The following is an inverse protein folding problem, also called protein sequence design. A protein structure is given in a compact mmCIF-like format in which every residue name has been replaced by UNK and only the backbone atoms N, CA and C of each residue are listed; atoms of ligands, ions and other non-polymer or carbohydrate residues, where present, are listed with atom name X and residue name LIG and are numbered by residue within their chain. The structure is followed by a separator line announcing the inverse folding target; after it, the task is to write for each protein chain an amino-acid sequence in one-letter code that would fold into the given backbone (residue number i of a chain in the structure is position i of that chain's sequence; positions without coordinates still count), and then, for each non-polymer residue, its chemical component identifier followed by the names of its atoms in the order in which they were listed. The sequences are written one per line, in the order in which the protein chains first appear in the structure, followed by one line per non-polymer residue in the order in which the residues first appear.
data_IF_913044880156
#
_entry.id   IF_913044880156
#
_cell.length_a   1.000
_cell.length_b   1.000
_cell.length_c   1.000
_cell.angle_alpha   90.00
_cell.angle_beta   90.00
_cell.angle_gamma   90.00
#
_symmetry.space_group_name_H-M   'P 1'
#
loop_
_entity.id
_entity.type
_entity.pdbx_description
1 polymer ?
#
# COMPACT_ATOMS: atom_id res chain seq x y z
N UNK A 1 -0.99 13.53 -15.21
CA UNK A 1 -1.31 12.73 -14.71
C UNK A 1 -0.61 12.37 -13.20
N UNK A 2 -1.66 12.20 -12.39
CA UNK A 2 -1.26 12.12 -10.63
C UNK A 2 -0.72 10.84 -10.17
N UNK A 3 0.46 10.71 -9.80
CA UNK A 3 0.65 9.31 -9.29
C UNK A 3 0.15 9.14 -7.95
N UNK A 4 0.13 7.88 -7.94
CA UNK A 4 -1.06 7.28 -6.60
C UNK A 4 0.69 7.13 -5.80
N UNK A 5 0.36 7.43 -4.50
CA UNK A 5 1.71 7.71 -3.32
C UNK A 5 0.98 6.57 -2.50
N UNK A 6 1.91 4.98 -2.59
CA UNK A 6 1.60 4.52 -1.75
C UNK A 6 2.88 4.25 -0.03
N UNK A 7 2.70 4.51 0.73
CA UNK A 7 3.52 4.11 2.07
C UNK A 7 3.39 3.24 2.40
N UNK A 8 4.17 2.47 2.99
CA UNK A 8 4.30 1.30 3.66
C UNK A 8 4.42 1.43 5.52
N UNK A 9 3.93 1.48 6.35
CA UNK A 9 4.41 1.54 7.68
C UNK A 9 5.88 0.60 7.87
N UNK A 10 6.62 1.10 7.94
CA UNK A 10 7.64 0.67 8.53
C UNK A 10 8.26 -0.05 9.73
N UNK A 11 6.89 -0.52 10.54
CA UNK A 11 7.23 -0.65 12.11
C UNK A 11 7.47 -1.93 11.81
N UNK A 12 8.33 -2.70 12.71
CA UNK A 12 8.07 -4.06 13.32
C UNK A 12 7.21 -4.92 13.23
N UNK A 13 6.15 -4.23 13.85
CA UNK A 13 4.51 -4.65 14.17
C UNK A 13 4.20 -4.88 12.77
N UNK A 14 4.23 -3.90 12.14
CA UNK A 14 3.38 -4.31 10.29
C UNK A 14 4.11 -4.99 9.62
N UNK A 15 5.70 -5.31 9.77
CA UNK A 15 6.79 -5.85 9.18
C UNK A 15 6.53 -7.70 9.59
N UNK A 16 6.29 -8.18 10.91
CA UNK A 16 5.56 -9.15 11.56
C UNK A 16 4.22 -9.68 11.08
N UNK A 17 3.32 -8.60 10.40
CA UNK A 17 2.02 -9.28 10.28
C UNK A 17 1.68 -9.20 8.85
N UNK A 18 2.96 -9.34 8.05
CA UNK A 18 2.87 -9.81 6.54
C UNK A 18 3.39 -8.13 5.57
N UNK A 19 3.39 -6.68 5.93
CA UNK A 19 4.12 -5.77 5.02
C UNK A 19 4.67 -5.95 3.93
N UNK A 20 5.64 -7.05 4.15
CA UNK A 20 6.75 -7.53 3.11
C UNK A 20 5.83 -7.75 1.60
N UNK A 21 4.94 -8.81 2.16
CA UNK A 21 3.89 -9.50 1.11
C UNK A 21 2.82 -8.40 0.33
N UNK A 22 2.75 -7.52 0.47
CA UNK A 22 1.89 -6.48 0.38
C UNK A 22 2.93 -5.71 -0.54
N UNK A 23 3.98 -5.68 -0.57
CA UNK A 23 5.33 -5.23 -1.81
C UNK A 23 5.22 -5.64 -2.44
N UNK A 24 5.36 -7.07 -2.52
CA UNK A 24 5.87 -8.58 -3.49
C UNK A 24 4.03 -8.01 -4.80
N UNK A 25 3.27 -8.34 -4.17
CA UNK A 25 2.03 -8.10 -4.91
C UNK A 25 2.18 -6.55 -5.83
N UNK A 26 2.76 -5.88 -5.78
CA UNK A 26 2.39 -4.47 -6.35
C UNK A 26 3.39 -4.86 -7.96
N UNK A 27 4.11 -6.24 -8.09
CA UNK A 27 4.96 -6.42 -9.45
C UNK A 27 3.78 -6.95 -10.05
N UNK A 28 2.72 -7.70 -9.64
CA UNK A 28 1.81 -7.75 -10.55
C UNK A 28 0.57 -7.64 -10.62
N UNK A 29 1.04 -5.78 -10.47
CA UNK A 29 0.23 -4.88 -11.38
C UNK A 29 0.55 -4.79 -12.69
N UNK A 30 -0.65 -4.61 -13.28
CA UNK A 30 -0.02 -4.24 -15.15
C UNK A 30 0.91 -2.80 -14.81
N UNK A 31 1.90 -2.91 -15.98
CA UNK A 31 2.86 -2.08 -16.16
C UNK A 31 2.28 -0.37 -16.40
N UNK A 32 0.90 -0.50 -16.86
CA UNK A 32 0.59 0.92 -16.67
C UNK A 32 0.11 1.30 -15.62
N UNK A 33 -0.34 0.85 -14.55
CA UNK A 33 -0.53 1.11 -13.02
C UNK A 33 0.47 1.28 -12.61
N UNK A 34 1.43 0.37 -12.58
CA UNK A 34 2.75 -0.10 -11.87
C UNK A 34 3.59 1.33 -12.13
N UNK A 35 3.62 2.04 -13.15
CA UNK A 35 3.91 3.08 -13.95
C UNK A 35 3.91 4.42 -13.11
N UNK A 36 2.55 4.42 -12.79
CA UNK A 36 1.33 5.18 -11.95
C UNK A 36 1.76 5.44 -10.34
N UNK A 37 2.89 4.37 -10.02
CA UNK A 37 2.34 3.95 -8.26
C UNK A 37 3.62 4.80 -7.78
N UNK A 38 3.60 5.47 -7.06
CA UNK A 38 4.82 5.72 -5.95
C UNK A 38 5.10 4.94 -5.24
N UNK A 39 6.10 3.67 -4.80
CA UNK A 39 5.93 3.40 -3.37
C UNK A 39 7.20 4.01 -2.30
N UNK A 40 6.63 4.00 -1.10
CA UNK A 40 8.09 4.82 -0.06
C UNK A 40 7.42 4.05 1.25
N UNK A 41 8.51 3.92 1.79
CA UNK A 41 8.68 3.33 3.49
C UNK A 41 8.64 4.42 4.15
N UNK A 42 7.49 4.37 5.44
CA UNK A 42 6.96 5.60 6.28
C UNK A 42 7.05 5.02 7.21
N UNK A 43 7.43 5.96 8.66
CA UNK A 43 8.02 5.45 9.97
C UNK A 43 6.21 5.17 10.64
N UNK A 44 6.55 4.67 11.59
CA UNK A 44 5.46 4.12 12.41
C UNK A 44 4.13 5.10 12.38
N UNK A 45 3.28 4.21 12.48
CA UNK A 45 1.94 4.98 11.86
C UNK A 45 1.19 4.88 13.01
N UNK A 46 1.52 4.74 14.41
CA UNK A 46 1.07 4.29 15.46
C UNK A 46 0.06 3.25 15.63
N UNK A 47 -0.63 3.18 14.33
CA UNK A 47 -1.39 1.57 14.53
C UNK A 47 -1.48 0.37 14.39
N UNK A 48 -0.12 -0.01 15.28
CA UNK A 48 0.32 -1.65 15.61
C UNK A 48 -1.11 -2.14 15.48
N UNK A 49 -1.97 -2.02 16.54
CA UNK A 49 -2.83 -3.27 16.35
C UNK A 49 -3.33 -3.23 15.51
N UNK A 50 -3.81 -2.57 14.54
CA UNK A 50 -4.43 -3.22 13.28
C UNK A 50 -3.33 -2.92 12.14
N UNK A 51 -2.31 -3.30 12.36
CA UNK A 51 -0.94 -3.47 10.97
C UNK A 51 -1.50 -5.01 10.43
N UNK A 52 -1.30 -4.93 8.98
CA UNK A 52 -0.34 -4.09 8.10
C UNK A 52 -1.09 -2.91 7.89
N UNK A 53 -0.72 -1.80 7.87
CA UNK A 53 -0.84 -0.29 7.93
C UNK A 53 -0.08 0.27 6.28
N UNK A 54 -1.37 0.65 5.43
CA UNK A 54 -0.83 1.29 4.39
C UNK A 54 -1.31 2.56 4.29
N UNK A 55 -0.51 3.77 4.05
CA UNK A 55 -0.91 4.99 3.22
C UNK A 55 -1.10 5.06 2.33
N UNK A 56 -2.42 5.21 1.61
CA UNK A 56 -2.49 5.41 0.14
C UNK A 56 -3.20 7.41 -0.43
N UNK A 57 -2.24 7.75 -1.17
CA UNK A 57 -3.03 9.35 -1.21
C UNK A 57 -2.99 10.02 0.11
N UNK A 58 -2.33 9.39 1.26
CA UNK A 58 -2.53 10.32 2.44
C UNK A 58 -3.55 9.90 3.14
N UNK A 59 -4.09 8.80 2.67
CA UNK A 59 -5.40 7.63 3.53
C UNK A 59 -4.81 6.85 4.12
N UNK A 60 -4.73 6.62 5.61
CA UNK A 60 -4.45 5.26 6.47
C UNK A 60 -5.35 3.77 5.85
N UNK A 61 -5.32 2.88 5.33
CA UNK A 61 -5.47 1.41 5.34
C UNK A 61 -5.21 0.86 6.55
N UNK A 62 -5.80 -0.06 6.98
CA UNK A 62 -5.03 -0.88 7.97
C UNK A 62 -5.63 -2.13 7.25
N UNK A 63 -5.28 -3.42 8.36
CA UNK A 63 -5.44 -4.40 8.18
C UNK A 63 -5.51 -5.25 6.81
N UNK A 64 -4.34 -4.51 6.03
CA UNK A 64 -4.73 -4.20 4.53
C UNK A 64 -4.04 -5.86 3.90
N UNK A 65 -4.68 -6.41 3.39
CA UNK A 65 -4.33 -7.77 2.66
C UNK A 65 -3.93 -7.69 1.40
N UNK A 66 -2.95 -8.42 0.44
CA UNK A 66 -2.69 -8.39 -0.42
C UNK A 66 -3.86 -8.04 -2.19
N UNK A 67 -4.75 -8.53 -1.76
CA UNK A 67 -5.93 -8.75 -2.67
C UNK A 67 -7.32 -7.41 -2.26
N UNK A 68 -6.72 -6.84 -1.21
CA UNK A 68 -7.47 -5.49 -0.84
C UNK A 68 -6.40 -4.42 -1.14
N UNK A 69 -5.00 -4.69 -1.43
CA UNK A 69 -4.14 -3.63 -2.16
C UNK A 69 -4.56 -3.47 -3.39
N UNK A 70 -4.36 -4.42 -4.15
CA UNK A 70 -4.75 -4.51 -5.52
C UNK A 70 -5.93 -3.86 -6.07
N UNK A 71 -7.06 -4.20 -5.46
CA UNK A 71 -8.38 -3.78 -5.39
C UNK A 71 -8.72 -2.15 -5.06
N UNK A 72 -7.57 -1.60 -4.49
CA UNK A 72 -8.05 -0.43 -3.94
C UNK A 72 -6.31 0.29 -4.68
N UNK A 73 -5.90 0.32 -5.01
CA UNK A 73 -5.12 0.78 -6.27
C UNK A 73 -5.92 1.18 -7.53
N UNK A 74 -6.50 -0.29 -8.09
CA UNK A 74 -6.77 -0.50 -9.53
C UNK A 74 -8.47 0.39 -9.18
N UNK A 75 -9.26 0.53 -7.97
CA UNK A 75 -10.63 1.32 -8.06
C UNK A 75 -9.80 2.92 -7.95
N UNK A 76 -8.85 3.57 -7.56
CA UNK A 76 -8.02 4.85 -7.26
C UNK A 76 -7.52 5.14 -8.99
N UNK A 77 -7.52 4.18 -9.75
CA UNK A 77 -6.38 4.25 -11.24
C UNK A 77 -8.17 4.31 -11.74
N UNK A 78 -8.97 3.81 -11.97
CA UNK A 78 -10.07 4.05 -12.91
C UNK A 78 -10.92 5.14 -12.19
N UNK A 79 -10.74 5.63 -11.62
CA UNK A 79 -11.30 7.16 -10.92
C UNK A 79 -10.58 8.09 -11.58
N UNK A 80 -9.61 7.85 -12.27
CA UNK A 80 -8.76 9.19 -12.76
C UNK A 80 -8.48 9.07 -14.22
#
# INVERSE_FOLDING_TARGET
MKKITLQFCGGTACHMKGAPELMLVLDHLPEEIFKQVHVSLTHCLGNCGAGPNVCIDGVLYSRVTPERLISTIKTIWQDR
#
